data_IF_534757941958
#
_entry.id   IF_534757941958
#
_cell.length_a   1.000
_cell.length_b   1.000
_cell.length_c   1.000
_cell.angle_alpha   90.00
_cell.angle_beta   90.00
_cell.angle_gamma   90.00
#
_symmetry.space_group_name_H-M   'P 1'
#
loop_
_entity.id
_entity.type
_entity.pdbx_description
1 polymer ?
#
# COMPACT_ATOMS: atom_id res chain seq x y z
N UNK A 1 -20.30 -6.70 -0.45
CA UNK A 1 -20.01 -7.08 0.93
C UNK A 1 -18.67 -6.07 1.45
N UNK A 2 -18.43 -5.24 2.71
CA UNK A 2 -17.56 -5.11 3.11
C UNK A 2 -16.54 -6.34 3.95
N UNK A 3 -15.24 -5.93 3.27
CA UNK A 3 -14.55 -7.02 4.08
C UNK A 3 -13.21 -6.33 4.73
N UNK A 4 -12.33 -6.68 5.50
CA UNK A 4 -11.23 -6.65 6.00
C UNK A 4 -10.32 -7.79 5.86
N UNK A 5 -9.41 -7.67 4.99
CA UNK A 5 -7.93 -8.55 5.09
C UNK A 5 -7.10 -8.73 5.97
N UNK A 6 -6.68 -9.31 6.86
CA UNK A 6 -5.54 -9.56 7.62
C UNK A 6 -4.91 -10.60 7.54
N UNK A 7 -3.85 -10.05 7.11
CA UNK A 7 -2.12 -11.03 6.75
C UNK A 7 -1.86 -11.45 7.92
N UNK A 8 -2.20 -12.60 8.15
CA UNK A 8 -1.47 -13.30 9.40
C UNK A 8 0.07 -13.84 9.23
N UNK A 9 0.93 -13.55 9.74
CA UNK A 9 2.19 -13.64 9.28
C UNK A 9 2.96 -14.29 10.41
N UNK A 10 3.74 -16.02 10.43
CA UNK A 10 4.89 -16.13 11.58
C UNK A 10 5.87 -15.32 11.12
N UNK A 11 6.83 -14.86 12.11
CA UNK A 11 7.75 -14.48 12.12
C UNK A 11 8.78 -14.88 11.13
N UNK A 12 9.01 -16.23 10.62
CA UNK A 12 9.63 -17.09 9.50
C UNK A 12 9.28 -16.97 8.69
N UNK A 13 8.03 -16.44 8.00
CA UNK A 13 7.24 -15.74 6.73
C UNK A 13 7.32 -14.82 6.61
N UNK A 14 7.80 -13.50 7.67
CA UNK A 14 8.34 -12.16 6.96
C UNK A 14 9.56 -12.37 6.29
N UNK A 15 9.19 -11.94 5.29
CA UNK A 15 10.46 -11.74 3.82
C UNK A 15 10.60 -9.92 4.35
N UNK A 16 9.97 -9.18 4.34
CA UNK A 16 10.38 -7.72 5.09
C UNK A 16 9.47 -7.57 6.02
N UNK A 17 9.87 -6.67 6.65
CA UNK A 17 9.20 -5.71 7.78
C UNK A 17 9.35 -4.10 7.41
N UNK A 18 9.45 -4.06 6.46
CA UNK A 18 9.83 -2.86 5.95
C UNK A 18 8.47 -2.61 4.47
N UNK A 19 8.36 -1.31 3.89
CA UNK A 19 8.00 -0.71 3.29
C UNK A 19 7.72 -1.61 2.17
N UNK A 20 8.77 -2.71 1.71
CA UNK A 20 8.43 -3.52 0.67
C UNK A 20 7.22 -4.78 0.86
N UNK A 21 7.53 -4.93 2.12
CA UNK A 21 7.02 -5.98 2.91
C UNK A 21 5.19 -5.66 3.03
N UNK A 22 5.09 -3.87 2.91
CA UNK A 22 3.78 -3.66 3.01
C UNK A 22 2.99 -3.55 1.91
N UNK A 23 3.90 -3.15 0.35
CA UNK A 23 3.81 -2.86 -0.65
C UNK A 23 3.06 -3.90 -1.48
N UNK A 24 3.68 -5.29 -1.34
CA UNK A 24 3.47 -7.01 -1.66
C UNK A 24 2.25 -7.04 -0.90
N UNK A 25 2.13 -6.77 0.25
CA UNK A 25 0.37 -6.99 1.17
C UNK A 25 -0.64 -6.09 0.49
N UNK A 26 -0.24 -5.30 0.13
CA UNK A 26 -1.00 -4.37 -0.64
C UNK A 26 -1.77 -4.43 -1.93
N UNK A 27 -0.35 -4.98 -2.81
CA UNK A 27 -0.79 -5.37 -4.20
C UNK A 27 -1.40 -6.70 -3.99
N UNK A 28 -1.44 -7.87 -3.41
CA UNK A 28 -2.12 -9.07 -3.03
C UNK A 28 -3.54 -8.81 -2.70
N UNK A 29 -3.84 -7.54 -1.94
CA UNK A 29 -4.86 -7.74 -1.37
C UNK A 29 -5.59 -6.97 -2.68
N UNK A 30 -4.95 -6.11 -3.51
CA UNK A 30 -5.41 -5.35 -5.03
C UNK A 30 -6.22 -6.58 -6.23
N UNK A 31 -4.93 -7.65 -6.15
CA UNK A 31 -5.44 -8.42 -7.21
C UNK A 31 -6.92 -9.63 -6.78
N UNK A 32 -6.65 -9.40 -5.37
CA UNK A 32 -8.12 -10.15 -4.97
C UNK A 32 -9.24 -9.47 -5.13
N UNK A 33 -9.13 -8.39 -4.74
CA UNK A 33 -10.31 -7.24 -4.43
C UNK A 33 -10.87 -6.92 -5.88
N UNK A 34 -9.95 -6.55 -7.04
CA UNK A 34 -10.16 -5.90 -8.24
C UNK A 34 -11.34 -7.08 -8.82
N UNK A 35 -12.50 -6.47 -9.22
CA UNK A 35 -13.41 -7.53 -10.15
C UNK A 35 -13.79 -6.52 -11.61
N UNK A 36 -12.73 -5.52 -12.27
CA UNK A 36 -12.64 -4.81 -13.09
C UNK A 36 -13.20 -2.92 -12.68
N UNK A 37 -12.55 -2.83 -11.50
CA UNK A 37 -12.77 -1.55 -11.56
C UNK A 37 -11.88 -0.45 -11.65
N UNK A 38 -11.79 0.96 -12.04
CA UNK A 38 -10.96 1.10 -13.18
C UNK A 38 -10.34 2.57 -12.22
N UNK A 39 -10.75 2.43 -10.89
CA UNK A 39 -10.30 3.76 -10.35
C UNK A 39 -10.21 2.87 -8.98
N UNK A 40 -8.72 3.45 -8.18
CA UNK A 40 -8.65 2.29 -6.78
C UNK A 40 -8.38 3.97 -5.61
N UNK A 41 -8.65 3.94 -5.18
CA UNK A 41 -9.05 5.17 -3.64
C UNK A 41 -7.82 3.88 -2.38
N UNK A 42 -7.23 4.76 -1.95
CA UNK A 42 -6.50 4.08 -0.60
C UNK A 42 -6.57 5.83 0.11
N UNK A 43 -6.93 4.96 1.37
CA UNK A 43 -6.39 6.05 2.92
C UNK A 43 -5.52 5.12 3.78
N UNK A 44 -4.80 6.35 4.10
CA UNK A 44 -3.79 5.18 5.33
C UNK A 44 -3.06 6.35 6.15
N UNK A 45 -2.64 5.82 7.25
CA UNK A 45 -2.38 6.59 8.28
C UNK A 45 -1.09 7.26 7.73
N UNK A 46 -0.91 8.36 8.37
CA UNK A 46 0.29 9.36 7.71
C UNK A 46 1.87 8.75 8.44
N UNK A 47 1.87 7.49 8.34
CA UNK A 47 3.15 7.03 8.91
C UNK A 47 4.36 6.75 7.83
N UNK A 48 5.19 8.11 7.92
CA UNK A 48 6.41 8.22 7.34
C UNK A 48 6.91 6.94 7.00
N UNK A 49 7.46 5.81 7.93
CA UNK A 49 8.20 5.12 7.67
C UNK A 49 7.62 3.54 6.89
N UNK A 50 6.37 3.26 6.71
CA UNK A 50 5.72 2.53 5.78
C UNK A 50 4.61 2.87 5.09
N UNK A 51 4.03 3.74 4.99
CA UNK A 51 3.40 4.08 4.59
C UNK A 51 3.27 5.19 3.33
N UNK A 52 3.77 6.83 3.92
CA UNK A 52 3.89 7.74 3.50
C UNK A 52 5.19 7.84 3.46
N UNK A 53 5.69 6.62 2.56
CA UNK A 53 7.42 7.48 1.68
C UNK A 53 7.23 7.44 0.22
N UNK A 54 8.22 7.98 -0.36
CA UNK A 54 8.62 7.66 -2.07
C UNK A 54 8.55 6.26 -2.78
N UNK A 55 8.46 5.10 -2.02
CA UNK A 55 8.50 4.17 -2.57
C UNK A 55 6.99 3.78 -2.63
N UNK A 56 6.09 3.96 -1.75
CA UNK A 56 4.58 4.05 -1.72
C UNK A 56 4.27 5.09 -3.03
N UNK A 57 4.55 6.38 -3.44
CA UNK A 57 4.13 7.09 -4.25
C UNK A 57 4.61 6.41 -5.96
N UNK A 58 6.23 5.71 -5.85
CA UNK A 58 5.95 5.27 -6.80
C UNK A 58 5.31 3.72 -7.23
N UNK A 59 5.01 3.34 -6.45
CA UNK A 59 4.50 2.49 -6.43
C UNK A 59 2.91 2.43 -6.47
N UNK A 60 1.88 3.35 -6.35
CA UNK A 60 0.77 3.87 -6.56
C UNK A 60 0.81 4.80 -8.54
N UNK A 61 1.95 4.75 -8.72
CA UNK A 61 2.06 5.65 -10.34
C UNK A 61 2.17 4.13 -10.79
N UNK A 62 3.17 3.04 -10.73
CA UNK A 62 3.65 2.22 -11.65
C UNK A 62 1.78 1.35 -11.54
N UNK A 63 1.15 1.26 -10.36
CA UNK A 63 -0.21 0.61 -11.04
C UNK A 63 -0.65 1.10 -11.99
N UNK A 64 -0.76 2.58 -12.63
CA UNK A 64 -1.12 3.17 -13.48
C UNK A 64 -0.48 3.13 -14.38
N UNK A 65 0.28 3.23 -14.87
CA UNK A 65 1.45 2.51 -15.73
C UNK A 65 1.31 1.27 -16.13
N UNK A 66 1.10 0.48 -15.25
CA UNK A 66 0.88 -0.95 -15.63
C UNK A 66 0.17 -1.42 -16.36
N UNK A 67 -1.03 -0.71 -16.12
CA UNK A 67 -2.89 -0.66 -16.46
C UNK A 67 -3.81 -1.38 -15.44
N UNK A 68 -3.06 -1.25 -14.33
CA UNK A 68 -4.01 -2.56 -12.70
C UNK A 68 -4.74 -1.47 -12.92
N UNK A 69 -4.75 0.19 -13.13
CA UNK A 69 -6.27 1.29 -12.93
C UNK A 69 -6.06 2.27 -13.54
N UNK A 70 -7.01 3.20 -14.60
CA UNK A 70 -6.83 4.38 -14.66
C UNK A 70 -6.51 5.24 -13.89
N UNK A 71 -7.22 5.48 -12.67
CA UNK A 71 -6.23 6.11 -12.16
C UNK A 71 -6.71 5.08 -10.43
N UNK A 72 -5.03 6.49 -9.60
CA UNK A 72 -5.41 5.70 -7.99
C UNK A 72 -5.02 6.87 -7.06
N UNK A 73 -6.41 7.12 -6.08
CA UNK A 73 -5.92 8.45 -5.43
C UNK A 73 -5.78 7.67 -3.99
N UNK A 74 -4.41 8.47 -3.73
CA UNK A 74 -3.84 8.16 -2.29
C UNK A 74 -3.89 9.10 -1.52
N UNK A 75 -4.44 9.07 0.05
CA UNK A 75 -5.24 9.93 0.78
C UNK A 75 -4.26 9.47 2.18
N UNK A 76 -3.69 10.40 2.42
CA UNK A 76 -3.49 10.26 4.14
C UNK A 76 -3.47 11.21 4.98
N UNK A 77 -4.24 10.19 6.24
CA UNK A 77 -5.22 11.23 7.50
C UNK A 77 -4.29 11.81 8.09
N UNK A 78 -4.53 12.78 8.41
CA UNK A 78 -3.97 14.15 9.66
C UNK A 78 -3.85 13.84 10.59
N UNK A 79 -2.70 13.88 11.56
CA UNK A 79 -2.40 14.09 12.76
C UNK A 79 -3.46 14.74 13.70
N UNK A 80 -3.93 13.52 14.46
CA UNK A 80 -4.86 13.76 15.41
C UNK A 80 -6.68 13.27 14.83
N UNK A 81 -6.29 13.17 13.71
CA UNK A 81 -7.80 12.50 13.47
C UNK A 81 -7.52 10.96 12.57
N UNK A 82 -6.92 9.96 13.31
CA UNK A 82 -6.01 8.96 12.94
C UNK A 82 -6.99 7.40 13.07
N UNK A 83 -8.35 7.66 13.54
CA UNK A 83 -9.31 6.79 13.47
C UNK A 83 -9.93 6.54 12.36
N UNK A 84 -9.69 5.10 11.23
CA UNK A 84 -10.26 4.84 10.78
C UNK A 84 -10.89 3.56 10.49
N UNK A 85 -11.70 2.71 9.49
CA UNK A 85 -12.26 1.94 9.56
C UNK A 85 -11.44 0.51 9.97
N UNK A 86 -10.48 0.14 9.65
CA UNK A 86 -9.37 -1.11 10.08
C UNK A 86 -8.96 -1.07 11.79
N UNK A 87 -9.21 0.35 12.45
CA UNK A 87 -9.12 0.33 13.90
C UNK A 87 -10.11 -0.37 14.87
N UNK A 88 -11.41 0.19 14.30
CA UNK A 88 -12.30 -1.36 14.71
C UNK A 88 -11.89 -2.11 14.77
N UNK A 89 -11.61 -3.21 13.67
CA UNK A 89 -11.80 -4.00 13.23
C UNK A 89 -10.49 -5.03 14.17
N UNK A 90 -9.13 -4.00 14.21
CA UNK A 90 -8.40 -4.33 14.92
C UNK A 90 -8.66 -4.38 16.23
N UNK A 91 -9.91 -3.16 16.70
CA UNK A 91 -10.28 -3.50 18.39
C UNK A 91 -11.07 -4.52 18.52
N UNK A 92 -12.22 -5.48 17.55
CA UNK A 92 -12.44 -6.32 17.76
C UNK A 92 -11.66 -7.57 18.03
N UNK A 93 -10.80 -7.74 16.81
CA UNK A 93 -9.49 -8.77 16.79
C UNK A 93 -8.89 -8.40 18.45
N UNK A 94 -8.63 -7.75 18.88
CA UNK A 94 -7.67 -7.35 20.16
C UNK A 94 -8.91 -7.65 21.11
N UNK A 95 -10.03 -7.66 21.21
CA UNK A 95 -11.19 -7.89 22.36
C UNK A 95 -11.46 -9.57 22.03
N UNK A 96 -11.11 -10.06 21.21
CA UNK A 96 -11.09 -11.60 21.16
C UNK A 96 -10.16 -12.36 21.74
N UNK A 97 -8.85 -11.67 21.19
CA UNK A 97 -7.32 -12.37 21.44
C UNK A 97 -7.05 -12.16 22.84
N UNK A 98 -7.22 -11.01 23.83
CA UNK A 98 -7.26 -10.80 25.15
C UNK A 98 -8.30 -11.99 25.88
N UNK A 99 -9.07 -12.48 25.23
CA UNK A 99 -9.95 -13.85 26.11
C UNK A 99 -9.59 -15.31 25.75
N UNK A 100 -8.81 -15.04 24.87
CA UNK A 100 -7.92 -15.94 24.60
C UNK A 100 -6.50 -16.76 24.64
N UNK A 101 -6.61 -18.13 24.61
CA UNK A 101 -4.70 -18.78 25.08
C UNK A 101 -4.58 -19.13 23.90
N UNK A 102 -3.35 -18.94 23.59
CA UNK A 102 -2.92 -18.83 21.96
C UNK A 102 -1.51 -18.96 21.76
N UNK A 103 -0.93 -20.23 21.87
CA UNK A 103 0.03 -21.06 21.34
C UNK A 103 1.04 -21.24 20.17
N UNK A 104 -0.07 -20.99 18.88
CA UNK A 104 0.16 -21.16 17.72
C UNK A 104 -0.48 -20.11 16.46
N UNK A 105 0.24 -20.07 15.22
CA UNK A 105 -0.16 -18.94 14.55
C UNK A 105 -2.22 -19.18 14.24
N UNK A 106 -2.08 -20.72 13.62
CA UNK A 106 -3.36 -21.62 13.40
C UNK A 106 -4.51 -21.23 14.89
N UNK A 107 -4.20 -21.54 16.01
CA UNK A 107 -5.13 -20.19 16.76
C UNK A 107 -5.36 -18.99 16.81
N UNK A 108 -4.83 -18.15 16.65
CA UNK A 108 -4.00 -16.97 16.27
C UNK A 108 -5.11 -16.92 15.13
N UNK A 109 -4.95 -17.33 13.93
CA UNK A 109 -6.02 -17.68 12.54
C UNK A 109 -7.52 -17.78 13.01
N UNK A 110 -7.59 -18.65 14.22
CA UNK A 110 -9.12 -19.09 14.51
C UNK A 110 -9.19 -17.66 15.28
N UNK A 111 -8.55 -16.93 15.92
CA UNK A 111 -9.49 -15.81 17.01
C UNK A 111 -9.65 -14.52 15.89
N UNK A 112 -8.84 -14.27 14.83
CA UNK A 112 -9.39 -13.05 13.63
C UNK A 112 -10.62 -13.75 13.07
N UNK A 113 -10.96 -15.16 12.80
CA UNK A 113 -12.17 -15.54 11.91
C UNK A 113 -13.44 -15.51 12.69
N UNK A 114 -13.15 -15.83 14.44
CA UNK A 114 -14.59 -14.72 15.05
C UNK A 114 -13.79 -13.96 15.63
N UNK A 115 -13.67 -13.42 15.29
CA UNK A 115 -13.51 -11.74 16.10
C UNK A 115 -14.63 -10.91 16.09
N UNK A 116 -14.98 -11.10 14.48
CA UNK A 116 -16.08 -10.59 13.98
C UNK A 116 -17.61 -10.49 13.57
N UNK A 117 -18.62 -10.17 14.31
CA UNK A 117 -20.01 -10.91 13.49
C UNK A 117 -20.50 -10.64 12.65
N UNK A 118 -20.40 -11.65 11.42
CA UNK A 118 -21.06 -11.34 10.42
C UNK A 118 -19.66 -12.00 9.18
N UNK A 119 -18.34 -12.17 9.89
CA UNK A 119 -17.33 -12.58 9.07
C UNK A 119 -16.73 -11.66 8.46
N UNK A 120 -16.91 -10.06 9.16
CA UNK A 120 -16.20 -9.13 8.44
C UNK A 120 -14.74 -9.20 8.23
N UNK A 121 -13.89 -9.88 9.05
CA UNK A 121 -12.97 -9.92 8.90
C UNK A 121 -12.01 -11.39 8.53
N UNK A 122 -11.60 -11.44 7.35
CA UNK A 122 -10.81 -12.52 6.74
C UNK A 122 -9.55 -12.80 7.16
N UNK A 123 -9.48 -13.81 7.39
CA UNK A 123 -7.16 -13.95 7.38
C UNK A 123 -6.80 -14.49 6.30
N UNK A 124 -5.88 -13.67 5.83
CA UNK A 124 -5.09 -14.37 5.02
C UNK A 124 -3.66 -14.94 5.60
N UNK A 125 -2.82 -16.22 5.11
CA UNK A 125 -2.03 -16.90 5.61
C UNK A 125 -0.89 -16.82 4.63
N UNK A 126 0.25 -16.91 4.65
CA UNK A 126 1.46 -17.32 3.89
C UNK A 126 1.00 -18.25 3.97
N UNK A 127 1.81 -19.18 3.43
CA UNK A 127 2.24 -21.01 3.29
C UNK A 127 3.62 -21.33 2.98
N UNK A 128 4.58 -21.84 3.15
CA UNK A 128 5.70 -22.22 3.03
C UNK A 128 5.98 -21.90 1.48
N UNK A 129 6.36 -20.00 1.13
CA UNK A 129 6.22 -20.17 0.01
C UNK A 129 5.57 -19.72 -1.02
N UNK A 130 4.22 -19.91 -0.45
CA UNK A 130 2.66 -19.86 -1.27
C UNK A 130 1.64 -19.44 -0.69
N UNK A 131 0.76 -18.34 -2.03
CA UNK A 131 -0.30 -17.80 -0.97
C UNK A 131 -0.08 -16.41 -1.36
N UNK A 132 1.37 -15.55 -1.83
CA UNK A 132 1.33 -14.42 -2.42
C UNK A 132 2.99 -14.01 -3.30
N UNK A 133 3.16 -13.51 -4.03
CA UNK A 133 4.28 -13.15 -5.17
C UNK A 133 5.30 -12.61 -4.02
N UNK A 134 6.29 -11.97 -4.03
CA UNK A 134 7.34 -10.97 -3.43
C UNK A 134 7.49 -10.55 -4.35
N UNK A 135 7.34 -9.43 -4.60
CA UNK A 135 8.61 -8.18 -5.54
C UNK A 135 9.28 -7.10 -5.00
N UNK A 136 10.63 -6.60 -5.49
CA UNK A 136 11.58 -5.75 -4.70
C UNK A 136 10.99 -4.64 -5.55
N UNK A 137 10.54 -4.05 -4.96
CA UNK A 137 9.44 -2.35 -5.72
C UNK A 137 10.63 -1.57 -5.40
N UNK A 138 11.95 -1.84 -4.77
CA UNK A 138 13.26 -0.75 -4.98
C UNK A 138 13.21 -0.76 -6.21
N UNK A 139 12.89 -1.60 -6.88
CA UNK A 139 13.85 -1.56 -9.05
C UNK A 139 12.97 -0.70 -8.99
N UNK A 140 11.80 0.28 -8.76
CA UNK A 140 11.10 1.50 -8.96
C UNK A 140 12.02 2.45 -9.12
N UNK A 141 12.92 2.37 -8.37
CA UNK A 141 13.96 3.56 -7.56
C UNK A 141 14.64 4.01 -8.82
N UNK A 142 15.04 2.76 -10.06
CA UNK A 142 15.33 3.29 -11.24
C UNK A 142 14.69 3.96 -12.08
N UNK A 143 13.40 3.82 -12.29
CA UNK A 143 12.58 4.45 -12.96
C UNK A 143 11.83 5.69 -12.71
N UNK A 144 11.77 5.86 -11.21
CA UNK A 144 11.06 6.84 -10.36
C UNK A 144 12.21 8.29 -9.98
N UNK A 145 11.78 9.61 -9.83
CA UNK A 145 12.17 10.68 -9.08
C UNK A 145 12.04 10.73 -7.54
N UNK A 146 12.60 11.04 -6.52
CA UNK A 146 11.86 11.38 -5.36
C UNK A 146 10.86 12.40 -5.62
N UNK A 147 10.12 12.72 -5.24
CA UNK A 147 8.95 13.74 -4.48
C UNK A 147 9.43 14.26 -3.64
N UNK A 148 9.73 15.79 -3.75
CA UNK A 148 10.15 16.86 -2.90
C UNK A 148 9.13 17.35 -1.56
N UNK A 149 9.76 17.69 -0.49
CA UNK A 149 8.72 17.51 0.54
C UNK A 149 7.28 16.89 1.08
N UNK A 150 7.47 15.59 0.33
CA UNK A 150 6.31 14.49 0.82
C UNK A 150 5.50 14.95 1.86
N UNK A 151 6.57 15.31 3.15
CA UNK A 151 5.66 15.18 4.14
C UNK A 151 4.57 15.82 4.61
N UNK A 152 4.87 17.15 3.77
CA UNK A 152 3.49 18.39 3.42
C UNK A 152 2.24 18.04 2.82
N UNK A 153 2.01 17.13 1.93
CA UNK A 153 1.09 16.39 1.18
C UNK A 153 -0.04 15.37 1.99
N UNK A 154 -0.83 15.28 1.51
CA UNK A 154 -2.14 14.34 2.42
C UNK A 154 -2.98 13.88 1.08
N UNK A 155 -3.07 14.65 -0.23
CA UNK A 155 -3.81 13.92 -1.21
C UNK A 155 -2.92 13.84 -2.37
N UNK A 156 -2.90 12.67 -2.93
CA UNK A 156 -1.78 12.06 -4.47
C UNK A 156 -2.90 11.70 -5.44
N UNK A 157 -3.03 12.06 -6.46
CA UNK A 157 -3.61 11.89 -7.44
C UNK A 157 -3.03 11.22 -8.88
N UNK A 158 -2.64 10.05 -9.50
CA UNK A 158 -2.14 9.40 -10.37
C UNK A 158 -3.39 9.12 -11.26
N UNK A 159 -2.56 9.23 -12.96
CA UNK A 159 -3.85 8.97 -14.03
C UNK A 159 -3.07 8.18 -14.96
N UNK A 160 -3.61 7.57 -16.17
CA UNK A 160 -3.44 7.19 -16.86
C UNK A 160 -3.24 8.25 -18.22
N UNK A 161 -3.80 9.18 -17.99
CA UNK A 161 -4.24 10.71 -18.87
C UNK A 161 -2.80 11.46 -18.73
N UNK A 162 -2.38 11.29 -17.94
CA UNK A 162 -1.04 11.74 -17.63
C UNK A 162 0.39 10.73 -16.62
N UNK A 163 0.60 9.65 -17.83
CA UNK A 163 1.46 8.64 -17.31
C UNK A 163 3.20 9.86 -16.39
N UNK A 164 3.72 8.88 -15.20
CA UNK A 164 4.56 9.67 -14.70
C UNK A 164 4.21 10.88 -14.29
N UNK A 165 3.00 12.09 -14.22
CA UNK A 165 2.80 13.07 -13.29
C UNK A 165 1.77 12.76 -12.31
N UNK A 166 2.60 12.85 -10.96
CA UNK A 166 1.45 13.16 -9.48
C UNK A 166 0.85 14.50 -9.30
N UNK A 167 -0.17 14.95 -8.88
CA UNK A 167 -0.86 15.92 -8.80
C UNK A 167 -1.38 15.19 -7.37
N UNK A 168 -0.86 16.65 -6.20
CA UNK A 168 -0.68 16.77 -5.16
C UNK A 168 -1.35 17.64 -4.36
N UNK A 169 -2.29 17.35 -3.15
CA UNK A 169 -2.39 18.76 -2.60
C UNK A 169 -2.12 18.58 -1.07
N UNK A 170 -1.85 19.34 -0.66
CA UNK A 170 -1.49 19.94 1.11
C UNK A 170 -2.57 19.57 1.82
N UNK A 171 -3.95 20.12 1.75
CA UNK A 171 -5.01 19.71 2.10
C UNK A 171 -6.05 19.89 0.97
N UNK A 172 -7.35 19.05 1.91
CA UNK A 172 -8.44 19.35 1.05
C UNK A 172 -8.48 20.45 -0.10
N UNK A 173 -9.11 21.70 0.27
CA UNK A 173 -9.03 23.28 -0.04
C UNK A 173 -7.59 23.44 -0.59
N UNK A 174 -6.51 23.28 -0.79
CA UNK A 174 -5.31 23.39 -1.41
C UNK A 174 -5.39 23.16 -2.62
N UNK A 175 -4.65 24.57 -3.56
CA UNK A 175 -4.62 23.94 -5.18
C UNK A 175 -4.12 22.51 -5.00
N UNK A 176 -4.10 22.51 -6.48
CA UNK A 176 -3.13 21.18 -6.78
C UNK A 176 -1.68 21.43 -7.83
N UNK A 177 -0.92 20.95 -7.18
CA UNK A 177 1.00 21.23 -7.73
C UNK A 177 0.90 19.55 -8.60
N UNK A 178 1.72 19.64 -9.16
CA UNK A 178 2.04 18.37 -10.34
C UNK A 178 3.42 18.45 -9.98
N UNK A 179 4.05 17.46 -10.44
CA UNK A 179 6.06 16.91 -10.62
C UNK A 179 5.66 15.90 -11.13
N UNK A 180 6.43 15.92 -12.15
CA UNK A 180 6.91 14.35 -13.08
C UNK A 180 8.02 13.71 -11.99
N UNK A 181 7.26 12.40 -11.41
CA UNK A 181 7.98 11.19 -11.24
C UNK A 181 9.08 10.62 -12.15
N UNK A 182 8.89 10.68 -13.38
CA UNK A 182 9.96 9.79 -14.54
C UNK A 182 11.37 10.03 -14.34
N UNK A 183 12.09 9.83 -14.49
CA UNK A 183 13.84 10.07 -14.45
C UNK A 183 13.73 10.11 -15.94
N UNK A 184 14.67 11.62 -16.39
CA UNK A 184 15.41 11.76 -17.64
C UNK A 184 16.56 10.71 -18.30
N UNK A 185 15.49 9.56 -19.17
CA UNK A 185 16.18 8.39 -20.08
C UNK A 185 17.70 9.52 -20.94
N UNK A 186 18.21 10.74 -20.99
CA UNK A 186 18.82 11.82 -22.02
C UNK A 186 19.87 11.70 -20.89
N UNK A 187 20.10 10.98 -19.69
CA UNK A 187 21.27 10.99 -19.16
C UNK A 187 22.48 9.68 -19.75
N UNK A 188 21.59 8.25 -19.97
CA UNK A 188 22.42 7.37 -19.80
C UNK A 188 22.95 7.19 -21.35
N UNK A 189 22.06 8.14 -22.32
CA UNK A 189 22.52 7.54 -23.69
C UNK A 189 23.87 8.37 -24.35
N UNK A 190 24.54 9.43 -23.37
CA UNK A 190 26.25 10.02 -23.66
C UNK A 190 27.19 8.95 -23.47
N UNK A 191 26.87 7.58 -22.94
CA UNK A 191 28.16 6.87 -22.25
C UNK A 191 28.80 5.61 -23.12
N UNK A 192 28.10 5.71 -24.34
CA UNK A 192 28.60 5.15 -25.24
C UNK A 192 30.09 5.73 -25.43
N UNK A 193 31.04 6.01 -24.94
CA UNK A 193 32.32 6.32 -26.06
C UNK A 193 32.67 5.43 -26.88
N UNK A 194 33.43 5.50 -27.80
CA UNK A 194 33.16 5.20 -29.47
C UNK A 194 35.03 4.63 -29.09
N UNK A 195 34.69 3.42 -29.42
CA UNK A 195 36.02 2.28 -29.06
C UNK A 195 36.53 2.14 -30.46
#
# INVERSE_FOLDING_TARGET
TKEQINFVLAENELLDKGVNGTLNLVLNGIKQFKRGEKHLKLTCDNAAGQNKNNSAIQFCQFLVMMGYYESVELNFMIAGHTKFSPDRNFGMIKKKYRKSTIYSKEQFVEVVNKSSPQGLNKVKCYENGKGFNYYDFKVLEKYFVKLPSLAKYHHFFFSADKPGIVRVKEFVNSPFEEFNLLKDDSRERGKIKDA
#
